data_IF_748167878603
#
_entry.id   IF_748167878603
#
_cell.length_a   1.000
_cell.length_b   1.000
_cell.length_c   1.000
_cell.angle_alpha   90.00
_cell.angle_beta   90.00
_cell.angle_gamma   90.00
#
_symmetry.space_group_name_H-M   'P 1'
#
loop_
_entity.id
_entity.type
_entity.pdbx_description
1 polymer ?
#
# COMPACT_ATOMS: atom_id res chain seq x y z
N UNK A 1 -25.94 -4.83 -18.85
CA UNK A 1 -26.72 -6.35 -19.10
C UNK A 1 -26.17 -6.73 -18.04
N UNK A 2 -27.23 -7.99 -17.79
CA UNK A 2 -26.79 -9.25 -17.11
C UNK A 2 -26.89 -10.42 -17.73
N UNK A 3 -26.39 -11.40 -18.45
CA UNK A 3 -26.68 -12.71 -18.72
C UNK A 3 -27.24 -12.15 -20.09
N UNK A 4 -27.07 -11.38 -20.68
CA UNK A 4 -27.85 -11.12 -21.99
C UNK A 4 -29.33 -10.19 -22.04
N UNK A 5 -29.89 -10.14 -21.04
CA UNK A 5 -31.11 -9.05 -20.60
C UNK A 5 -30.77 -7.62 -19.68
N UNK A 6 -31.27 -6.56 -20.28
CA UNK A 6 -31.33 -5.75 -19.84
C UNK A 6 -31.62 -5.12 -17.86
N UNK A 7 -31.06 -4.14 -17.67
CA UNK A 7 -31.57 -4.25 -16.11
C UNK A 7 -32.19 -2.91 -15.61
N UNK A 8 -32.63 -2.13 -16.92
CA UNK A 8 -33.39 -1.10 -16.84
C UNK A 8 -33.86 -0.43 -15.62
N UNK A 9 -34.69 -0.68 -14.66
CA UNK A 9 -35.27 -0.55 -13.73
C UNK A 9 -34.04 0.05 -12.25
N UNK A 10 -32.87 -1.12 -11.96
CA UNK A 10 -31.62 -1.12 -11.16
C UNK A 10 -31.05 -0.23 -11.83
N UNK A 11 -30.61 0.40 -13.20
CA UNK A 11 -29.86 1.50 -13.75
C UNK A 11 -30.59 2.83 -13.49
N UNK A 12 -29.48 3.50 -13.23
CA UNK A 12 -30.14 5.04 -13.14
C UNK A 12 -28.87 5.56 -14.65
N UNK A 13 -29.31 6.24 -15.30
CA UNK A 13 -28.88 6.86 -16.23
C UNK A 13 -29.03 8.77 -16.47
N UNK A 14 -28.39 9.23 -17.13
CA UNK A 14 -28.02 10.48 -16.89
C UNK A 14 -28.86 10.83 -18.75
N UNK A 15 -28.90 12.12 -18.70
CA UNK A 15 -29.66 12.89 -20.16
C UNK A 15 -28.31 12.64 -20.99
N UNK A 16 -28.19 12.99 -22.34
CA UNK A 16 -27.27 12.96 -23.09
C UNK A 16 -26.90 14.88 -23.14
N UNK A 17 -25.41 14.93 -22.56
CA UNK A 17 -25.52 16.45 -22.15
C UNK A 17 -23.94 17.00 -23.56
N UNK A 18 -23.99 18.18 -24.30
CA UNK A 18 -22.86 18.53 -24.92
C UNK A 18 -22.09 18.62 -24.19
N UNK A 19 -20.68 18.39 -24.70
CA UNK A 19 -19.43 18.84 -24.19
C UNK A 19 -18.47 20.12 -25.02
N UNK A 20 -18.05 20.74 -24.40
CA UNK A 20 -16.86 22.22 -24.86
C UNK A 20 -16.64 22.03 -26.50
N UNK A 21 -16.23 20.65 -26.99
CA UNK A 21 -15.37 20.27 -27.81
C UNK A 21 -16.42 19.80 -29.25
N UNK A 22 -17.77 19.59 -28.62
CA UNK A 22 -18.39 19.66 -29.85
C UNK A 22 -18.93 17.96 -29.70
N UNK A 23 -18.34 16.96 -29.02
CA UNK A 23 -18.58 15.68 -28.54
C UNK A 23 -19.63 15.93 -27.58
N UNK A 24 -19.88 14.57 -27.17
CA UNK A 24 -21.33 14.70 -26.24
C UNK A 24 -21.01 13.48 -25.34
N UNK A 25 -21.89 13.68 -24.32
CA UNK A 25 -21.56 12.71 -22.90
C UNK A 25 -23.18 12.25 -22.67
N UNK A 26 -22.88 10.74 -22.19
CA UNK A 26 -24.09 10.15 -21.31
C UNK A 26 -23.59 8.79 -20.46
N UNK A 27 -24.08 8.60 -19.35
CA UNK A 27 -23.67 7.87 -18.50
C UNK A 27 -24.87 6.77 -18.30
N UNK A 28 -24.96 5.83 -17.40
CA UNK A 28 -25.80 4.70 -17.21
C UNK A 28 -24.57 4.09 -15.51
N UNK A 29 -25.61 3.51 -14.63
CA UNK A 29 -24.45 3.18 -13.38
C UNK A 29 -25.67 2.57 -12.57
N UNK A 30 -25.65 0.66 -12.71
CA UNK A 30 -25.62 -0.08 -11.88
C UNK A 30 -25.53 -0.36 -10.62
N UNK A 31 -26.49 -0.64 -9.59
CA UNK A 31 -24.92 -1.04 -8.34
C UNK A 31 -24.99 -2.40 -7.96
N UNK A 32 -23.87 -3.09 -7.76
CA UNK A 32 -23.99 -4.52 -8.44
C UNK A 32 -22.50 -4.96 -7.27
N UNK A 33 -22.93 -6.07 -6.33
CA UNK A 33 -22.20 -6.78 -5.65
C UNK A 33 -20.64 -6.86 -5.98
N UNK A 34 -19.55 -7.02 -5.62
CA UNK A 34 -18.04 -7.37 -5.99
C UNK A 34 -18.34 -8.61 -7.12
N UNK A 35 -18.75 -9.75 -6.14
CA UNK A 35 -18.62 -10.90 -6.40
C UNK A 35 -19.71 -11.34 -7.70
N UNK A 36 -20.66 -10.25 -8.17
CA UNK A 36 -21.35 -10.26 -9.13
C UNK A 36 -20.76 -9.51 -10.60
N UNK A 37 -19.92 -8.52 -10.28
CA UNK A 37 -19.20 -7.61 -11.17
C UNK A 37 -19.42 -8.10 -12.87
N UNK A 38 -18.10 -9.26 -12.89
CA UNK A 38 -17.87 -10.18 -14.12
C UNK A 38 -19.45 -10.23 -14.88
N UNK A 39 -20.41 -10.42 -14.15
CA UNK A 39 -22.06 -11.03 -14.93
C UNK A 39 -22.28 -9.70 -15.75
N UNK A 40 -21.75 -9.02 -15.62
CA UNK A 40 -22.37 -7.79 -16.19
C UNK A 40 -21.48 -6.94 -17.00
N UNK A 41 -22.30 -6.62 -18.61
CA UNK A 41 -21.82 -5.81 -19.44
C UNK A 41 -22.73 -4.30 -19.62
N UNK A 42 -21.85 -3.67 -20.00
CA UNK A 42 -22.37 -2.15 -20.88
C UNK A 42 -22.41 -2.12 -22.10
N UNK A 43 -24.09 -2.20 -22.54
CA UNK A 43 -24.11 -1.68 -24.09
C UNK A 43 -24.35 -0.77 -24.48
N UNK A 44 -24.12 -0.23 -25.37
CA UNK A 44 -23.52 0.90 -25.83
C UNK A 44 -23.82 1.09 -27.22
N UNK A 45 -24.94 1.77 -27.63
CA UNK A 45 -25.64 2.02 -29.19
C UNK A 45 -25.58 3.28 -30.06
N UNK A 46 -24.35 3.63 -30.99
CA UNK A 46 -24.51 4.86 -31.63
C UNK A 46 -24.19 4.44 -33.21
N UNK A 47 -25.00 5.31 -33.59
CA UNK A 47 -24.93 5.65 -35.11
C UNK A 47 -23.86 5.44 -35.99
N UNK A 48 -22.61 5.43 -35.24
CA UNK A 48 -21.03 5.39 -35.49
C UNK A 48 -20.95 3.65 -35.67
N UNK A 49 -21.69 3.06 -34.89
CA UNK A 49 -21.18 1.56 -34.58
C UNK A 49 -22.06 1.00 -35.31
N UNK A 50 -21.47 0.01 -36.28
CA UNK A 50 -22.34 -1.16 -37.33
C UNK A 50 -23.19 -1.70 -36.34
N UNK A 51 -22.58 -2.60 -34.75
CA UNK A 51 -23.15 -3.19 -34.06
C UNK A 51 -22.88 -2.40 -32.80
N UNK A 52 -24.06 -3.04 -32.16
CA UNK A 52 -23.59 -2.47 -30.26
C UNK A 52 -22.45 -2.73 -29.67
N UNK A 53 -21.40 -1.78 -29.28
CA UNK A 53 -20.43 -2.13 -28.20
C UNK A 53 -20.87 -2.63 -26.94
N UNK A 54 -20.11 -3.70 -26.20
CA UNK A 54 -20.31 -4.73 -25.29
C UNK A 54 -18.89 -4.53 -24.60
N UNK A 55 -18.95 -4.21 -23.52
CA UNK A 55 -17.69 -3.51 -22.60
C UNK A 55 -18.07 -4.89 -21.46
N UNK A 56 -17.34 -5.18 -20.95
CA UNK A 56 -17.44 -5.89 -19.63
C UNK A 56 -16.59 -4.95 -18.61
N UNK A 57 -16.83 -5.54 -17.60
CA UNK A 57 -16.25 -4.97 -16.07
C UNK A 57 -14.42 -5.57 -16.82
N UNK A 58 -13.89 -4.30 -16.37
CA UNK A 58 -12.23 -4.86 -16.26
C UNK A 58 -11.91 -4.14 -15.18
N UNK A 59 -10.78 -5.39 -14.14
CA UNK A 59 -10.45 -4.54 -13.04
C UNK A 59 -9.56 -3.44 -13.01
N UNK A 60 -9.43 -2.64 -12.70
CA UNK A 60 -8.63 -1.30 -12.58
C UNK A 60 -6.82 -2.35 -12.25
N UNK A 61 -6.26 -1.70 -13.35
CA UNK A 61 -4.99 -2.59 -13.28
C UNK A 61 -4.53 -1.01 -12.20
N UNK A 62 -4.89 -1.42 -10.89
CA UNK A 62 -4.58 -0.11 -9.86
C UNK A 62 -2.87 -0.82 -9.37
N UNK A 63 -2.15 0.68 -9.61
CA UNK A 63 -0.48 0.91 -9.55
C UNK A 63 -0.50 1.17 -8.05
N UNK A 64 -1.52 1.62 -7.34
CA UNK A 64 -0.79 2.06 -5.94
C UNK A 64 -0.82 0.65 -4.75
N UNK A 65 -1.01 -0.34 -4.79
CA UNK A 65 -0.38 -1.52 -4.16
C UNK A 65 1.35 -1.22 -4.69
N UNK A 66 1.52 -0.99 -5.80
CA UNK A 66 2.90 -1.12 -5.94
C UNK A 66 3.71 0.13 -5.58
N UNK A 67 2.99 1.12 -5.60
CA UNK A 67 3.09 2.71 -4.83
C UNK A 67 3.64 2.12 -3.97
N UNK A 68 2.74 1.29 -2.70
CA UNK A 68 2.90 1.86 -1.24
C UNK A 68 3.70 0.90 -0.96
N UNK A 69 3.87 -0.80 -1.88
CA UNK A 69 4.97 -1.81 -1.37
C UNK A 69 6.68 -0.80 -1.34
N UNK A 70 6.46 -0.02 -2.88
CA UNK A 70 7.65 0.60 -2.93
C UNK A 70 7.99 1.90 -1.72
N UNK A 71 7.23 2.25 -1.45
CA UNK A 71 7.07 3.38 -0.16
C UNK A 71 7.71 2.39 1.11
N UNK A 72 6.97 1.68 1.80
CA UNK A 72 7.27 1.22 2.41
C UNK A 72 8.49 0.58 2.84
N UNK A 73 9.17 -0.29 1.53
CA UNK A 73 10.40 -0.43 1.31
C UNK A 73 11.42 0.37 1.48
N UNK A 74 11.38 1.81 0.75
CA UNK A 74 12.29 3.05 1.46
C UNK A 74 12.37 3.26 2.37
N UNK A 75 11.60 3.45 2.77
CA UNK A 75 11.09 3.67 4.82
C UNK A 75 11.78 2.48 5.44
N UNK A 76 11.84 1.16 5.35
CA UNK A 76 12.78 0.41 6.33
C UNK A 76 13.86 0.57 6.18
N UNK A 77 14.38 0.39 4.76
CA UNK A 77 15.86 0.35 3.96
C UNK A 77 16.52 1.81 5.21
N UNK A 78 15.60 2.92 4.87
CA UNK A 78 16.16 3.94 5.87
C UNK A 78 16.46 4.22 7.07
N UNK A 79 15.49 3.33 8.12
CA UNK A 79 15.55 2.94 9.41
C UNK A 79 16.35 2.08 9.93
N UNK A 80 16.99 1.39 8.93
CA UNK A 80 17.46 0.14 9.11
C UNK A 80 19.10 1.20 9.12
N UNK A 81 19.44 1.94 7.43
CA UNK A 81 20.39 2.30 8.09
C UNK A 81 20.73 3.17 8.77
N UNK A 82 20.14 4.14 9.34
CA UNK A 82 20.36 4.93 10.93
C UNK A 82 20.23 3.85 11.67
N UNK A 83 19.50 3.34 12.19
CA UNK A 83 19.69 2.38 13.04
C UNK A 83 21.19 1.40 13.29
N UNK A 84 21.98 1.21 12.17
CA UNK A 84 23.44 0.61 11.94
C UNK A 84 24.02 1.97 12.40
N UNK A 85 24.19 3.08 11.82
CA UNK A 85 24.84 4.06 12.26
C UNK A 85 24.75 4.50 13.62
N UNK A 86 23.71 4.74 14.31
CA UNK A 86 23.49 5.18 15.73
C UNK A 86 24.36 4.11 16.71
N UNK A 87 24.21 2.75 16.23
CA UNK A 87 24.40 1.72 16.93
C UNK A 87 26.16 1.55 16.78
N UNK A 88 26.50 1.56 15.42
CA UNK A 88 28.17 1.82 15.54
C UNK A 88 29.01 3.31 16.03
N UNK A 89 27.96 4.49 16.39
CA UNK A 89 28.49 5.43 16.95
C UNK A 89 28.33 5.46 18.78
N UNK A 90 27.19 5.07 18.98
CA UNK A 90 27.59 4.26 20.38
C UNK A 90 28.31 3.02 20.56
N UNK A 91 28.50 2.73 19.81
CA UNK A 91 29.45 1.13 20.36
C UNK A 91 31.16 2.33 19.85
N UNK A 92 31.54 3.08 19.60
CA UNK A 92 32.51 3.49 19.31
C UNK A 92 32.79 4.73 20.44
N UNK A 93 31.92 4.99 21.35
CA UNK A 93 31.72 6.00 22.44
C UNK A 93 31.75 5.05 23.82
N UNK A 94 32.63 3.48 23.47
CA UNK A 94 32.60 2.99 25.12
C UNK A 94 34.14 3.41 25.41
N UNK A 95 34.16 4.80 26.51
CA UNK A 95 35.47 4.89 27.47
C UNK A 95 36.56 3.85 27.80
N UNK A 96 37.37 3.87 27.21
CA UNK A 96 38.58 3.14 28.02
C UNK A 96 39.13 3.97 29.34
N UNK A 97 39.51 2.97 30.66
CA UNK A 97 40.16 3.80 31.58
C UNK A 97 39.85 4.42 32.76
N UNK A 98 39.28 3.75 34.10
CA UNK A 98 39.87 3.84 35.02
C UNK A 98 39.20 4.48 36.28
N UNK A 99 39.30 3.06 37.13
CA UNK A 99 39.38 3.49 38.73
C UNK A 99 40.44 2.15 39.27
N UNK A 100 41.26 3.42 40.29
CA UNK A 100 42.34 2.71 40.77
C UNK A 100 42.26 1.47 41.73
N UNK A 101 43.53 0.90 41.82
CA UNK A 101 43.54 0.20 43.21
C UNK A 101 43.28 0.66 44.56
N UNK A 102 42.38 0.37 45.10
CA UNK A 102 41.84 0.09 46.79
C UNK A 102 43.48 -0.39 47.53
N UNK A 103 43.82 0.75 48.16
CA UNK A 103 45.44 0.20 48.66
C UNK A 103 45.27 -0.44 49.66
N UNK A 104 46.59 -1.12 49.93
CA UNK A 104 47.30 -2.12 51.09
C UNK A 104 46.63 -1.39 52.44
N UNK A 105 46.12 -2.95 52.70
CA UNK A 105 46.83 -2.62 54.92
C UNK A 105 45.87 -3.18 55.66
N UNK A 106 45.59 -4.51 56.05
CA UNK A 106 45.22 -5.13 57.28
C UNK A 106 46.47 -5.92 57.26
N UNK A 107 46.89 -6.16 58.44
CA UNK A 107 48.43 -7.50 58.42
C UNK A 107 47.36 -8.04 59.77
N UNK A 108 48.12 -9.25 60.51
CA UNK A 108 47.66 -9.85 61.35
C UNK A 108 46.81 -11.17 60.60
N UNK A 109 48.18 -12.50 60.56
CA UNK A 109 48.53 -13.36 61.53
C UNK A 109 47.41 -14.49 61.29
N UNK A 110 47.79 -16.05 61.21
CA UNK A 110 48.70 -16.64 61.54
C UNK A 110 48.75 -18.29 62.12
N UNK A 111 49.34 -19.00 60.96
CA UNK A 111 49.52 -20.49 61.61
C UNK A 111 48.04 -21.57 61.75
N UNK A 112 48.31 -22.80 61.06
CA UNK A 112 47.64 -23.76 61.08
C UNK A 112 47.75 -24.54 62.43
N UNK A 113 46.76 -25.62 62.70
CA UNK A 113 47.05 -26.37 63.34
C UNK A 113 45.60 -27.96 63.58
N UNK A 114 45.84 -28.75 62.82
CA UNK A 114 45.74 -29.82 64.01
C UNK A 114 45.78 -30.89 62.52
#
# INVERSE_FOLDING_TARGET
LREGVARDMETRRGSVAPNGDGTYHAWAVIDVLPAHVEQYQCRVEHASLEEPGLYSWEPESSLMPAVIGAVVALLLITAIIVGVVVWKKLAAKKPGKGYAVAASEYWGDGASGH
#
